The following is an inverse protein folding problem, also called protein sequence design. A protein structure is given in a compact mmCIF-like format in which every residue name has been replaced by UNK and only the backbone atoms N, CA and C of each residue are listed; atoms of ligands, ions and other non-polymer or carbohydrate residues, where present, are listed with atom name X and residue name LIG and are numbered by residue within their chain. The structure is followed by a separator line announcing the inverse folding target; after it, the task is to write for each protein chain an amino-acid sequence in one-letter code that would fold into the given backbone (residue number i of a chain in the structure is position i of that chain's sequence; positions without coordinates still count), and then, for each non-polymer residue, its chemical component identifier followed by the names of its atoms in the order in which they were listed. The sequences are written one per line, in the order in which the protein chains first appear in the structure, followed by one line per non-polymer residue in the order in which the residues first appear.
data_IF_339656460547
#
_entry.id   IF_339656460547
#
_cell.length_a   1.000
_cell.length_b   1.000
_cell.length_c   1.000
_cell.angle_alpha   90.00
_cell.angle_beta   90.00
_cell.angle_gamma   90.00
#
_symmetry.space_group_name_H-M   'P 1'
#
loop_
_entity.id
_entity.type
_entity.pdbx_description
1 polymer ?
#
# COMPACT_ATOMS: atom_id res chain seq x y z
N UNK A 1 -19.13 11.46 36.66
CA UNK A 1 -18.26 11.75 35.56
C UNK A 1 -18.67 12.26 34.58
N UNK A 2 -18.19 13.22 34.08
CA UNK A 2 -19.41 13.81 32.69
C UNK A 2 -19.41 12.56 31.65
N UNK A 3 -20.45 12.83 30.90
CA UNK A 3 -20.88 11.78 29.97
C UNK A 3 -19.87 12.31 28.92
N UNK A 4 -19.38 13.13 28.68
CA UNK A 4 -18.33 13.56 27.44
C UNK A 4 -16.91 12.76 27.81
N UNK A 5 -16.51 12.93 29.05
CA UNK A 5 -15.70 12.14 29.85
C UNK A 5 -15.33 10.36 29.02
N UNK A 6 -16.43 10.02 29.26
CA UNK A 6 -16.57 8.81 29.28
C UNK A 6 -16.78 8.39 27.25
N UNK A 7 -17.31 9.24 27.05
CA UNK A 7 -17.58 9.25 25.29
C UNK A 7 -16.03 9.36 24.93
N UNK A 8 -15.49 10.23 25.21
CA UNK A 8 -13.71 10.13 24.62
C UNK A 8 -12.68 9.11 24.89
N UNK A 9 -13.36 8.47 26.10
CA UNK A 9 -12.46 7.04 26.78
C UNK A 9 -12.81 5.86 25.70
N UNK A 10 -14.16 5.65 25.76
CA UNK A 10 -14.86 4.83 24.87
C UNK A 10 -14.01 4.73 23.21
N UNK A 11 -14.66 5.99 22.78
CA UNK A 11 -14.21 6.46 21.07
C UNK A 11 -12.41 5.74 21.20
N UNK A 12 -12.19 6.52 22.28
CA UNK A 12 -10.35 6.16 22.18
C UNK A 12 -9.82 4.66 22.44
N UNK A 13 -10.56 3.92 23.10
CA UNK A 13 -10.25 2.32 23.68
C UNK A 13 -10.43 1.65 22.36
N UNK A 14 -12.04 1.90 21.85
CA UNK A 14 -12.34 1.23 20.88
C UNK A 14 -11.41 1.09 19.49
N UNK A 15 -11.40 2.75 19.29
CA UNK A 15 -11.03 3.05 18.07
C UNK A 15 -9.52 2.98 17.95
N UNK A 16 -8.85 2.72 19.20
CA UNK A 16 -7.43 2.43 18.81
C UNK A 16 -7.49 0.61 18.56
N UNK A 17 -7.83 -0.07 19.13
CA UNK A 17 -8.17 -1.21 18.77
C UNK A 17 -8.80 -1.67 17.47
N UNK A 18 -10.14 -0.86 16.79
CA UNK A 18 -10.20 -1.26 15.55
C UNK A 18 -8.68 -0.82 14.39
N UNK A 19 -8.40 0.33 14.67
CA UNK A 19 -7.86 1.46 13.87
C UNK A 19 -6.15 0.38 13.93
N UNK A 20 -5.92 -0.34 15.26
CA UNK A 20 -4.50 -0.53 15.27
C UNK A 20 -4.32 -1.26 14.47
N UNK A 21 -5.82 -2.41 14.87
CA UNK A 21 -6.00 -3.72 13.90
C UNK A 21 -5.52 -4.20 12.48
N UNK A 22 -6.42 -2.91 11.91
CA UNK A 22 -6.07 -2.36 10.71
C UNK A 22 -5.07 -2.22 10.13
N UNK A 23 -4.40 -1.30 10.82
CA UNK A 23 -2.84 -0.75 10.85
C UNK A 23 -1.87 -1.88 10.55
N UNK A 24 -2.07 -3.08 11.44
CA UNK A 24 -1.18 -3.89 11.63
C UNK A 24 -1.45 -5.21 9.70
N UNK A 25 -2.81 -5.12 10.01
CA UNK A 25 -2.92 -5.76 8.69
C UNK A 25 -2.89 -5.54 7.39
N UNK A 26 -2.68 -4.13 7.50
CA UNK A 26 -2.73 -3.29 6.04
C UNK A 26 -1.22 -3.42 5.79
N UNK A 27 -0.65 -2.79 7.01
CA UNK A 27 1.10 -2.34 6.88
C UNK A 27 1.91 -3.64 7.24
N UNK A 28 1.13 -4.53 7.76
CA UNK A 28 2.21 -6.39 7.55
C UNK A 28 2.67 -6.69 6.33
N UNK A 29 1.87 -6.52 5.44
CA UNK A 29 2.20 -7.23 3.99
C UNK A 29 3.29 -6.43 3.10
N UNK A 30 3.15 -4.92 3.75
CA UNK A 30 4.47 -3.87 3.29
C UNK A 30 5.53 -4.21 3.69
N UNK A 31 5.88 -4.73 4.91
CA UNK A 31 7.11 -5.45 5.27
C UNK A 31 7.45 -6.81 4.83
N UNK A 32 6.81 -7.59 4.80
CA UNK A 32 6.78 -8.89 4.67
C UNK A 32 6.60 -9.88 3.82
N UNK A 33 6.31 -8.61 2.31
CA UNK A 33 5.29 -9.68 1.29
C UNK A 33 6.31 -10.55 0.00
N UNK A 34 5.97 -11.11 0.08
CA UNK A 34 6.92 -11.91 -1.18
C UNK A 34 6.30 -11.15 -2.53
N UNK A 35 7.78 -10.59 -3.26
CA UNK A 35 7.45 -9.76 -4.12
C UNK A 35 7.54 -10.38 -5.40
N UNK A 36 7.98 -11.96 -5.30
CA UNK A 36 7.50 -13.02 -6.63
C UNK A 36 6.35 -13.51 -6.98
N UNK A 37 5.16 -13.25 -6.53
CA UNK A 37 4.06 -13.43 -6.55
C UNK A 37 3.14 -12.67 -7.28
N UNK A 38 3.65 -11.55 -7.45
CA UNK A 38 2.64 -10.07 -8.49
C UNK A 38 3.17 -9.94 -9.77
N UNK A 39 3.98 -11.09 -10.27
CA UNK A 39 4.26 -11.40 -11.48
C UNK A 39 2.80 -11.59 -12.61
N UNK A 40 3.02 -10.91 -13.91
CA UNK A 40 1.80 -11.12 -14.39
C UNK A 40 1.61 -13.12 -14.44
N UNK A 41 0.67 -13.46 -14.97
CA UNK A 41 0.41 -15.31 -14.95
C UNK A 41 1.13 -15.58 -16.55
N UNK A 42 1.94 -16.52 -16.46
CA UNK A 42 2.37 -16.93 -17.80
C UNK A 42 1.55 -17.45 -18.96
N UNK A 43 0.46 -17.51 -18.69
CA UNK A 43 -0.55 -17.84 -19.18
C UNK A 43 -1.40 -16.20 -19.70
N UNK A 44 -0.75 -15.52 -19.62
CA UNK A 44 -1.47 -14.16 -20.10
C UNK A 44 -0.47 -13.06 -20.39
N UNK A 45 0.76 -13.54 -20.75
CA UNK A 45 1.51 -12.06 -21.21
C UNK A 45 1.46 -11.34 -22.08
N UNK A 46 1.61 -10.19 -21.68
CA UNK A 46 1.22 -8.54 -22.12
C UNK A 46 2.14 -8.35 -23.56
N UNK A 47 1.76 -7.74 -24.09
CA UNK A 47 2.15 -7.32 -25.49
C UNK A 47 3.40 -6.27 -25.07
N UNK A 48 4.21 -5.39 -26.07
CA UNK A 48 5.21 -4.83 -25.88
C UNK A 48 4.30 -3.34 -25.54
N UNK A 49 3.43 -3.38 -26.44
CA UNK A 49 2.64 -1.97 -26.62
C UNK A 49 1.68 -2.06 -24.82
N UNK A 50 0.98 -2.59 -24.68
CA UNK A 50 0.70 -2.77 -23.31
C UNK A 50 1.55 -2.12 -21.97
N UNK A 51 2.66 -2.56 -22.24
CA UNK A 51 3.88 -2.03 -21.64
C UNK A 51 4.34 -1.16 -21.62
N UNK A 52 3.97 -0.36 -22.63
CA UNK A 52 4.88 1.20 -22.78
C UNK A 52 4.54 2.37 -21.60
N UNK A 53 3.57 2.06 -20.46
CA UNK A 53 3.40 2.95 -19.42
C UNK A 53 4.11 2.51 -17.98
N UNK A 54 4.93 1.09 -18.25
CA UNK A 54 5.54 0.71 -17.34
C UNK A 54 7.12 0.57 -17.85
N UNK A 55 7.63 0.38 -18.65
CA UNK A 55 8.54 0.65 -19.28
C UNK A 55 8.98 0.71 -20.70
N UNK A 56 9.88 1.26 -21.06
CA UNK A 56 10.21 1.86 -22.40
C UNK A 56 11.78 0.39 -22.72
N UNK A 57 12.22 -0.33 -23.57
CA UNK A 57 13.26 -1.23 -24.29
C UNK A 57 13.76 -0.31 -25.27
N UNK A 58 14.71 -0.03 -25.34
CA UNK A 58 15.56 0.61 -26.42
C UNK A 58 17.19 -0.71 -26.99
N UNK A 59 17.13 -0.10 -27.98
CA UNK A 59 18.84 -1.09 -28.80
C UNK A 59 19.22 0.23 -29.54
N UNK A 60 20.23 0.32 -29.72
CA UNK A 60 21.14 1.57 -30.15
C UNK A 60 20.01 3.14 -30.14
N UNK A 61 19.52 3.57 -29.43
CA UNK A 61 18.95 4.13 -29.61
C UNK A 61 17.67 4.40 -29.80
N UNK A 62 17.04 3.28 -30.22
CA UNK A 62 15.75 3.09 -31.39
C UNK A 62 14.98 2.33 -29.98
N UNK A 63 13.50 2.70 -29.74
CA UNK A 63 12.68 1.49 -29.37
C UNK A 63 12.98 -0.05 -30.18
N UNK A 64 12.71 -1.11 -29.03
CA UNK A 64 12.73 -2.17 -29.72
C UNK A 64 11.57 -2.40 -30.60
N UNK A 65 10.46 -1.80 -30.44
CA UNK A 65 9.26 -2.34 -31.38
C UNK A 65 9.68 -1.24 -32.66
N UNK A 66 10.28 -0.52 -32.56
CA UNK A 66 10.26 0.25 -33.84
C UNK A 66 11.71 -0.23 -34.41
N UNK A 67 12.45 -1.19 -34.23
CA UNK A 67 13.14 -2.09 -34.53
C UNK A 67 12.28 -3.43 -35.32
N UNK A 68 11.35 -4.07 -34.80
CA UNK A 68 10.60 -4.71 -34.85
C UNK A 68 9.61 -4.65 -36.02
N UNK A 69 8.56 -3.62 -36.05
CA UNK A 69 8.08 -2.94 -37.38
C UNK A 69 9.03 -2.18 -38.06
N UNK A 70 10.18 -2.02 -38.30
CA UNK A 70 11.32 -1.31 -39.40
C UNK A 70 11.64 -2.76 -40.04
N UNK A 71 11.78 -3.87 -39.45
CA UNK A 71 12.51 -5.66 -39.72
C UNK A 71 13.57 -5.44 -39.69
N UNK A 72 14.54 -4.75 -38.82
CA UNK A 72 15.89 -4.43 -38.41
C UNK A 72 15.96 -5.50 -37.55
N UNK A 73 15.31 -6.43 -36.35
CA UNK A 73 14.96 -7.40 -35.81
C UNK A 73 15.44 -8.83 -36.21
N UNK A 74 16.44 -9.27 -36.19
CA UNK A 74 16.68 -10.88 -36.58
C UNK A 74 16.65 -11.67 -35.72
N UNK A 75 15.91 -12.85 -35.49
CA UNK A 75 16.35 -13.68 -34.39
C UNK A 75 16.22 -14.88 -35.67
N UNK A 76 17.89 -15.70 -34.34
CA UNK A 76 17.81 -17.28 -35.14
C UNK A 76 17.52 -18.30 -34.54
N UNK A 77 16.32 -19.16 -35.31
CA UNK A 77 15.34 -19.98 -34.95
C UNK A 77 16.15 -20.86 -34.65
N UNK A 78 15.78 -22.52 -33.80
CA UNK A 78 16.16 -23.48 -33.54
C UNK A 78 17.18 -24.16 -34.71
N UNK A 79 15.90 -24.35 -35.67
CA UNK A 79 16.55 -24.38 -37.47
C UNK A 79 18.11 -23.87 -38.10
N UNK A 80 18.45 -22.83 -37.19
CA UNK A 80 19.52 -21.94 -37.64
C UNK A 80 19.45 -21.49 -38.69
N UNK A 81 17.75 -21.11 -39.20
CA UNK A 81 17.18 -19.92 -40.16
C UNK A 81 16.81 -18.74 -39.86
N UNK A 82 17.28 -17.64 -40.21
CA UNK A 82 16.89 -16.48 -39.57
C UNK A 82 15.58 -16.02 -39.87
N UNK A 83 15.09 -15.33 -38.79
CA UNK A 83 13.43 -14.90 -39.13
C UNK A 83 13.79 -13.82 -38.44
N UNK A 84 12.73 -13.03 -39.17
CA UNK A 84 12.49 -11.41 -38.67
C UNK A 84 11.66 -11.46 -37.39
N UNK A 85 11.81 -10.73 -36.58
CA UNK A 85 11.45 -10.92 -35.16
C UNK A 85 10.07 -9.79 -35.62
N UNK A 86 8.60 -10.21 -35.22
CA UNK A 86 7.38 -9.28 -35.06
C UNK A 86 7.44 -9.21 -33.65
N UNK A 87 6.39 -7.50 -33.44
CA UNK A 87 5.82 -7.63 -32.01
C UNK A 87 5.12 -8.59 -31.25
N UNK A 88 4.30 -9.93 -31.99
CA UNK A 88 3.48 -10.81 -31.63
C UNK A 88 4.37 -11.87 -31.00
N UNK A 89 6.13 -12.20 -31.82
CA UNK A 89 6.98 -13.03 -31.56
C UNK A 89 7.20 -12.63 -29.90
N UNK A 90 7.48 -11.33 -29.35
CA UNK A 90 7.69 -11.08 -28.18
C UNK A 90 6.56 -10.81 -27.13
N UNK A 91 6.80 -11.53 -25.65
CA UNK A 91 5.80 -11.81 -24.41
C UNK A 91 6.41 -11.16 -23.50
N UNK A 92 5.45 -10.25 -23.20
CA UNK A 92 6.31 -9.63 -21.23
C UNK A 92 5.72 -9.72 -19.95
N UNK A 93 6.13 -10.61 -19.30
CA UNK A 93 5.96 -10.69 -17.98
C UNK A 93 6.46 -9.03 -16.90
N UNK A 94 5.27 -8.73 -16.76
CA UNK A 94 5.65 -7.27 -15.58
C UNK A 94 5.30 -7.87 -14.04
N UNK A 95 6.17 -7.15 -13.24
CA UNK A 95 6.17 -7.78 -12.02
C UNK A 95 5.44 -6.05 -11.30
N UNK A 96 4.18 -6.49 -10.77
CA UNK A 96 3.08 -5.12 -10.33
C UNK A 96 3.31 -5.01 -8.65
N UNK A 97 4.20 -5.83 -7.95
CA UNK A 97 4.72 -5.55 -6.65
C UNK A 97 4.43 -3.62 -6.18
N UNK A 98 5.32 -2.89 -6.94
CA UNK A 98 5.32 -1.70 -6.45
C UNK A 98 3.82 -1.00 -6.36
N UNK A 99 2.99 -0.83 -7.50
CA UNK A 99 1.91 -0.91 -7.15
C UNK A 99 1.19 -1.42 -6.64
N UNK A 100 1.15 -2.18 -6.20
CA UNK A 100 0.57 -3.38 -4.82
C UNK A 100 0.45 -2.90 -3.69
N UNK A 101 2.05 -2.76 -3.63
CA UNK A 101 2.69 -1.80 -2.34
C UNK A 101 2.58 -0.46 -2.15
N UNK A 102 2.27 0.25 -2.68
CA UNK A 102 1.75 1.62 -2.53
C UNK A 102 -0.05 1.49 -2.05
N UNK A 103 -0.58 0.74 -2.72
CA UNK A 103 -2.13 0.62 -2.54
C UNK A 103 -1.98 0.04 -0.60
N UNK A 104 -1.54 -0.91 -0.72
CA UNK A 104 -1.06 -1.03 0.85
C UNK A 104 -0.78 -0.25 1.51
N UNK A 105 0.09 0.66 1.34
CA UNK A 105 0.80 1.46 2.26
C UNK A 105 -0.23 2.98 2.36
N UNK A 106 -1.16 3.72 1.36
CA UNK A 106 -1.99 3.96 1.27
C UNK A 106 -3.27 3.60 2.37
N UNK A 107 -3.92 2.27 2.28
CA UNK A 107 -4.50 1.88 3.34
C UNK A 107 -4.26 1.82 4.77
N UNK A 108 -2.62 1.72 4.30
CA UNK A 108 -2.29 1.89 6.07
C UNK A 108 -2.32 3.19 6.58
N UNK A 109 -2.03 4.20 5.62
CA UNK A 109 -2.33 5.36 6.12
C UNK A 109 -3.29 6.18 6.67
N UNK A 110 -4.47 5.72 5.92
CA UNK A 110 -5.66 5.65 6.82
C UNK A 110 -6.10 5.48 7.58
N UNK A 111 -5.65 3.76 7.94
CA UNK A 111 -5.81 3.47 9.18
C UNK A 111 -5.00 3.97 10.71
N UNK A 112 -3.26 4.43 10.26
CA UNK A 112 -2.82 4.67 10.84
C UNK A 112 -3.45 6.83 11.44
N UNK A 113 -4.02 7.38 10.61
CA UNK A 113 -4.48 8.12 11.26
C UNK A 113 -5.67 8.24 11.90
N UNK A 114 -6.49 7.28 11.62
CA UNK A 114 -7.61 6.96 12.34
C UNK A 114 -7.16 6.37 13.70
N UNK A 115 -6.00 5.32 13.99
CA UNK A 115 -5.40 5.24 14.76
C UNK A 115 -4.81 6.40 15.76
N UNK A 116 -4.23 7.45 14.93
CA UNK A 116 -3.85 8.91 15.88
C UNK A 116 -4.75 9.82 16.38
N UNK A 117 -5.69 9.70 15.63
CA UNK A 117 -7.57 10.54 16.27
C UNK A 117 -8.10 9.76 16.97
N UNK A 118 -8.03 8.33 17.44
CA UNK A 118 -8.62 7.72 18.67
C UNK A 118 -7.47 7.53 19.84
N UNK A 119 -6.14 7.15 19.19
CA UNK A 119 -5.16 7.58 20.82
C UNK A 119 -5.39 8.86 21.13
N UNK A 120 -5.48 10.60 20.43
CA UNK A 120 -5.48 11.55 20.83
C UNK A 120 -7.18 11.58 21.50
N UNK A 121 -8.33 11.15 21.28
CA UNK A 121 -9.50 11.40 22.37
C UNK A 121 -9.26 10.27 23.38
N UNK A 122 -8.75 9.21 23.35
CA UNK A 122 -8.17 8.61 24.27
C UNK A 122 -7.43 9.16 25.42
N UNK A 123 -5.97 9.60 25.46
CA UNK A 123 -5.39 10.26 26.00
C UNK A 123 -5.97 11.74 26.39
N UNK A 124 -7.12 12.48 25.62
CA UNK A 124 -7.46 13.75 26.32
C UNK A 124 -8.88 13.12 27.25
N UNK A 125 -9.30 11.82 27.07
CA UNK A 125 -10.22 11.35 28.25
C UNK A 125 -9.44 11.15 29.49
N UNK A 126 -8.49 10.58 29.33
CA UNK A 126 -7.78 10.23 30.70
C UNK A 126 -7.26 11.12 31.42
N UNK A 127 -6.83 12.22 30.55
CA UNK A 127 -6.36 13.84 31.16
C UNK A 127 -7.48 14.62 32.17
N UNK A 128 -8.40 14.58 30.80
CA UNK A 128 -9.78 15.12 31.97
C UNK A 128 -10.46 14.29 32.95
N UNK A 129 -9.72 12.73 33.01
CA UNK A 129 -10.78 12.63 34.13
C UNK A 129 -9.82 12.71 35.46
N UNK A 130 -8.81 12.37 35.22
CA UNK A 130 -7.78 12.82 36.15
C UNK A 130 -7.88 14.24 36.74
N UNK A 131 -8.10 15.57 35.93
CA UNK A 131 -8.61 16.89 36.47
C UNK A 131 -9.62 16.66 36.90
N UNK A 132 -10.75 15.87 36.65
CA UNK A 132 -12.11 15.97 37.44
C UNK A 132 -12.35 15.13 38.57
N UNK A 133 -11.54 14.12 38.94
CA UNK A 133 -11.04 13.38 40.37
C UNK A 133 -10.52 14.48 40.91
N UNK A 134 -9.21 15.23 40.90
CA UNK A 134 -8.56 16.12 41.56
C UNK A 134 -9.42 17.47 42.02
N UNK A 135 -10.42 17.53 41.60
CA UNK A 135 -11.31 18.24 41.82
C UNK A 135 -12.30 18.55 42.69
N UNK A 136 -13.25 17.20 42.54
CA UNK A 136 -14.06 16.66 43.41
C UNK A 136 -13.38 16.36 44.66
N UNK A 137 -12.20 15.48 44.74
CA UNK A 137 -11.86 15.78 46.20
C UNK A 137 -11.31 17.02 46.97
N UNK A 138 -11.09 17.81 46.20
CA UNK A 138 -11.29 19.05 47.08
C UNK A 138 -11.98 20.13 47.61
N UNK A 139 -13.31 19.81 46.54
CA UNK A 139 -14.35 20.52 46.65
C UNK A 139 -14.69 19.44 48.47
N UNK A 140 -14.86 18.47 48.28
CA UNK A 140 -15.00 17.26 49.85
C UNK A 140 -14.14 17.55 50.67
N UNK A 141 -13.07 18.25 50.68
CA UNK A 141 -12.13 19.00 51.89
C UNK A 141 -12.85 20.16 52.04
N UNK A 142 -13.46 21.09 51.31
CA UNK A 142 -13.82 22.42 51.73
C UNK A 142 -14.83 22.35 52.65
N UNK A 143 -15.88 21.22 53.00
CA UNK A 143 -17.40 21.23 53.82
C UNK A 143 -17.13 20.39 54.80
N UNK A 144 -16.08 19.97 54.92
CA UNK A 144 -15.33 19.51 56.15
C UNK A 144 -14.71 20.40 57.12
#
# INVERSE_FOLDING_TARGET
MKSSVIALLAIGLIGSGVSGGLLATQYGPVLKGDEGIWWTPDSSPLSLDETASAFRLYIDNTSLQAHMQNGSLTGLGREGLAFHVEPKDVAVLVNNWPSVRAAFLQSALYSAFALGASLSCLLIGIVAAFRGAGQARSQARRLR
#
